data_IF_455632470281
#
_entry.id   IF_455632470281
#
_cell.length_a   1.000
_cell.length_b   1.000
_cell.length_c   1.000
_cell.angle_alpha   90.00
_cell.angle_beta   90.00
_cell.angle_gamma   90.00
#
_symmetry.space_group_name_H-M   'P 1'
#
loop_
_entity.id
_entity.type
_entity.pdbx_description
1 polymer ?
#
# COMPACT_ATOMS: atom_id res chain seq x y z
N UNK A 1 23.06 -50.10 -69.18
CA UNK A 1 21.62 -50.47 -68.03
C UNK A 1 22.16 -50.02 -66.62
N UNK A 2 20.77 -48.82 -66.45
CA UNK A 2 20.39 -47.95 -65.67
C UNK A 2 19.78 -48.38 -64.74
N UNK A 3 20.66 -48.74 -63.14
CA UNK A 3 20.15 -48.95 -61.80
C UNK A 3 19.26 -47.81 -61.45
N UNK A 4 18.22 -48.31 -61.51
CA UNK A 4 17.31 -46.78 -60.71
C UNK A 4 17.50 -47.14 -59.33
N UNK A 5 17.64 -46.16 -58.45
CA UNK A 5 17.97 -45.84 -57.38
C UNK A 5 16.60 -45.63 -56.81
N UNK A 6 15.49 -46.31 -55.72
CA UNK A 6 14.60 -46.40 -55.21
C UNK A 6 15.25 -45.60 -54.13
N UNK A 7 15.17 -44.41 -53.63
CA UNK A 7 15.27 -43.76 -52.15
C UNK A 7 14.04 -43.79 -51.90
N UNK A 8 13.96 -44.61 -50.42
CA UNK A 8 12.42 -44.79 -50.10
C UNK A 8 12.38 -43.38 -49.07
N UNK A 9 11.73 -42.46 -49.62
CA UNK A 9 11.77 -41.31 -48.61
C UNK A 9 10.49 -41.70 -47.92
N UNK A 10 10.59 -42.35 -46.79
CA UNK A 10 9.93 -42.96 -45.63
C UNK A 10 9.61 -41.39 -44.56
N UNK A 11 8.54 -40.76 -44.81
CA UNK A 11 8.43 -39.78 -44.34
C UNK A 11 8.15 -39.65 -42.54
N UNK A 12 9.36 -39.76 -41.67
CA UNK A 12 8.99 -39.86 -40.33
C UNK A 12 8.28 -39.00 -40.28
N UNK A 13 6.64 -39.43 -39.99
CA UNK A 13 5.68 -38.85 -38.92
C UNK A 13 5.90 -39.01 -37.63
N UNK A 14 6.70 -37.58 -37.64
CA UNK A 14 6.60 -37.23 -36.13
C UNK A 14 5.93 -37.41 -34.92
N UNK A 15 5.37 -37.77 -34.30
CA UNK A 15 4.28 -38.00 -33.51
C UNK A 15 3.71 -36.52 -32.68
N UNK A 16 3.26 -36.02 -32.85
CA UNK A 16 2.82 -34.57 -32.17
C UNK A 16 3.09 -34.95 -30.52
N UNK A 17 4.13 -34.25 -30.01
CA UNK A 17 4.12 -34.35 -28.74
C UNK A 17 3.77 -33.26 -27.77
N UNK A 18 2.43 -33.15 -27.13
CA UNK A 18 2.35 -31.78 -26.16
C UNK A 18 3.13 -31.37 -25.47
N UNK A 19 3.72 -30.02 -25.49
CA UNK A 19 5.09 -29.30 -24.66
C UNK A 19 3.96 -29.78 -23.69
N UNK A 20 4.80 -29.84 -22.41
CA UNK A 20 4.02 -29.76 -21.05
C UNK A 20 4.04 -28.38 -20.73
N UNK A 21 2.55 -28.24 -20.96
CA UNK A 21 2.02 -26.76 -20.58
C UNK A 21 2.51 -26.66 -18.98
N UNK A 22 3.03 -25.60 -18.77
CA UNK A 22 3.30 -24.98 -17.70
C UNK A 22 2.52 -24.10 -17.12
N UNK A 23 1.77 -23.24 -18.06
CA UNK A 23 0.47 -22.20 -17.95
C UNK A 23 -0.15 -22.24 -16.53
N UNK A 24 -0.33 -23.56 -16.03
CA UNK A 24 -1.47 -24.02 -14.83
C UNK A 24 -0.69 -23.08 -13.57
N UNK A 25 0.47 -23.16 -13.52
CA UNK A 25 1.17 -23.28 -12.21
C UNK A 25 1.39 -21.58 -11.84
N UNK A 26 1.57 -21.01 -13.05
CA UNK A 26 2.35 -20.18 -13.82
C UNK A 26 0.65 -19.27 -13.06
N UNK A 27 -0.23 -19.17 -13.54
CA UNK A 27 -1.87 -18.44 -13.46
C UNK A 27 -2.01 -18.86 -11.82
N UNK A 28 -1.74 -19.65 -11.16
CA UNK A 28 -1.74 -20.25 -10.06
C UNK A 28 -0.66 -19.21 -8.98
N UNK A 29 0.59 -19.02 -9.45
CA UNK A 29 1.40 -18.06 -8.43
C UNK A 29 0.51 -16.79 -8.64
N UNK A 30 0.59 -15.90 -9.74
CA UNK A 30 0.19 -15.01 -10.58
C UNK A 30 -1.40 -14.34 -9.57
N UNK A 31 -2.26 -15.36 -9.04
CA UNK A 31 -3.14 -15.60 -8.72
C UNK A 31 -3.10 -15.16 -7.00
N UNK A 32 -2.20 -16.28 -6.18
CA UNK A 32 -1.94 -15.94 -5.28
C UNK A 32 -1.09 -15.06 -4.94
N UNK A 33 -0.15 -13.95 -5.46
CA UNK A 33 0.71 -13.10 -5.38
C UNK A 33 -0.52 -12.00 -5.38
N UNK A 34 -1.48 -12.13 -6.54
CA UNK A 34 -2.84 -11.29 -6.42
C UNK A 34 -3.64 -11.04 -4.99
N UNK A 35 -3.82 -12.02 -4.29
CA UNK A 35 -4.76 -12.00 -3.36
C UNK A 35 -3.40 -11.52 -2.32
N UNK A 36 -2.48 -12.29 -2.28
CA UNK A 36 -2.44 -11.97 -0.71
C UNK A 36 -1.36 -10.35 -0.33
N UNK A 37 -0.78 -10.00 -1.68
CA UNK A 37 -0.21 -8.06 -2.30
C UNK A 37 -1.90 -7.53 -1.93
N UNK A 38 -2.70 -7.75 -2.84
CA UNK A 38 -3.96 -6.98 -2.62
C UNK A 38 -4.55 -7.11 -0.68
N UNK A 39 -4.72 -7.73 -0.18
CA UNK A 39 -4.74 -8.37 1.18
C UNK A 39 -3.87 -7.42 2.24
N UNK A 40 -3.06 -7.60 1.72
CA UNK A 40 -1.86 -6.71 2.46
C UNK A 40 -2.23 -5.15 2.20
N UNK A 41 -2.55 -4.59 0.91
CA UNK A 41 -2.69 -3.34 0.53
C UNK A 41 -3.81 -2.79 1.42
N UNK A 42 -5.03 -3.48 1.25
CA UNK A 42 -6.35 -3.23 2.10
C UNK A 42 -5.73 -3.56 3.62
N UNK A 43 -5.35 -4.11 4.43
CA UNK A 43 -5.15 -4.49 5.90
C UNK A 43 -4.35 -3.29 6.10
N UNK A 44 -3.24 -2.82 5.58
CA UNK A 44 -2.52 -1.90 6.43
C UNK A 44 -2.72 -0.30 5.25
N UNK A 45 -2.98 -0.01 4.39
CA UNK A 45 -4.24 0.77 3.80
C UNK A 45 -4.06 1.61 4.78
N UNK A 46 -5.56 1.64 5.41
CA UNK A 46 -6.05 2.88 6.41
C UNK A 46 -5.60 3.17 7.56
N UNK A 47 -3.90 2.81 8.07
CA UNK A 47 -3.21 2.90 9.32
C UNK A 47 -2.09 3.77 8.31
N UNK A 48 -2.08 4.05 7.22
CA UNK A 48 -0.88 4.79 6.44
C UNK A 48 -1.83 5.88 6.04
N UNK A 49 -1.28 6.92 6.58
CA UNK A 49 -1.49 8.81 5.73
C UNK A 49 -1.31 8.73 4.48
N UNK A 50 -0.83 7.64 3.80
CA UNK A 50 -0.61 8.15 2.50
C UNK A 50 -1.75 8.53 1.48
N UNK A 51 -1.70 9.44 0.91
CA UNK A 51 -2.97 9.64 0.22
C UNK A 51 -3.36 8.75 -1.07
N UNK A 52 -4.49 8.23 -1.40
CA UNK A 52 -4.54 7.68 -2.82
C UNK A 52 -4.26 8.02 -3.69
N UNK A 53 -3.71 9.08 -4.47
CA UNK A 53 -3.60 10.06 -5.24
C UNK A 53 -1.85 8.61 -5.47
N UNK A 54 -1.29 9.09 -4.43
CA UNK A 54 0.40 8.95 -4.08
C UNK A 54 0.22 7.66 -3.90
N UNK A 55 -0.05 6.93 -3.79
CA UNK A 55 -0.18 5.08 -3.21
C UNK A 55 -0.79 4.87 -4.65
N UNK A 56 -1.70 5.18 -5.35
CA UNK A 56 -1.72 4.97 -7.07
C UNK A 56 -0.75 5.09 -7.85
N UNK A 57 0.09 6.43 -7.81
CA UNK A 57 1.62 6.40 -8.49
C UNK A 57 2.18 5.46 -8.41
N UNK A 58 2.64 5.22 -6.93
CA UNK A 58 3.88 3.88 -6.35
C UNK A 58 3.42 2.70 -6.60
N UNK A 59 2.05 2.13 -6.88
CA UNK A 59 1.71 1.05 -7.32
C UNK A 59 1.90 1.12 -8.86
N UNK A 60 1.38 2.22 -9.87
CA UNK A 60 1.69 1.90 -10.92
C UNK A 60 3.25 2.31 -11.81
N UNK A 61 3.76 2.77 -10.83
CA UNK A 61 5.18 2.60 -10.85
C UNK A 61 5.83 1.33 -10.47
N UNK A 62 5.76 0.67 -9.89
CA UNK A 62 6.01 -0.86 -9.48
C UNK A 62 5.39 -1.49 -10.43
N UNK A 63 4.52 -1.67 -11.18
CA UNK A 63 4.10 -2.56 -11.68
C UNK A 63 4.59 -1.90 -13.37
N UNK A 64 4.86 -0.88 -13.65
CA UNK A 64 5.72 -0.62 -14.84
C UNK A 64 7.35 -0.69 -14.46
N UNK A 65 7.98 -1.15 -13.50
CA UNK A 65 9.69 -1.49 -13.00
C UNK A 65 9.47 -2.71 -13.70
N UNK A 66 8.60 -3.72 -13.26
CA UNK A 66 8.33 -5.23 -13.20
C UNK A 66 8.66 -5.28 -15.11
N UNK A 67 8.47 -4.42 -15.81
CA UNK A 67 8.30 -4.83 -17.09
C UNK A 67 9.59 -4.26 -17.78
N UNK A 68 10.85 -3.57 -17.04
CA UNK A 68 12.20 -3.85 -16.94
C UNK A 68 13.27 -4.96 -16.88
N UNK A 69 12.07 -5.75 -16.83
CA UNK A 69 13.04 -7.39 -16.28
C UNK A 69 12.95 -7.80 -18.19
N UNK A 70 14.08 -8.18 -18.47
CA UNK A 70 14.04 -8.69 -20.14
C UNK A 70 13.04 -9.86 -19.94
N UNK A 71 12.37 -9.45 -21.05
CA UNK A 71 11.03 -11.14 -21.49
C UNK A 71 12.01 -12.67 -21.39
N UNK A 72 13.64 -12.55 -21.63
CA UNK A 72 14.95 -13.46 -21.97
C UNK A 72 14.48 -14.37 -20.69
N UNK A 73 14.58 -13.50 -19.06
CA UNK A 73 14.42 -14.24 -18.55
C UNK A 73 13.16 -15.00 -17.79
N UNK A 74 12.02 -14.31 -17.56
CA UNK A 74 10.91 -14.91 -18.37
C UNK A 74 10.92 -15.79 -18.67
N UNK A 75 11.32 -16.36 -20.22
CA UNK A 75 11.34 -17.26 -21.14
C UNK A 75 11.99 -18.61 -20.64
N UNK A 76 13.10 -17.75 -19.86
CA UNK A 76 14.06 -19.30 -19.87
C UNK A 76 13.58 -19.86 -18.25
N UNK A 77 13.07 -19.05 -17.45
CA UNK A 77 12.91 -19.76 -15.92
C UNK A 77 11.34 -20.38 -15.85
N UNK A 78 10.50 -19.63 -16.58
CA UNK A 78 8.97 -19.65 -16.44
C UNK A 78 8.76 -20.11 -17.59
N UNK A 79 9.53 -19.79 -18.72
CA UNK A 79 8.38 -20.72 -20.16
C UNK A 79 7.50 -19.83 -20.55
N UNK A 80 7.33 -18.26 -19.93
CA UNK A 80 6.47 -17.55 -20.50
C UNK A 80 5.92 -17.42 -21.63
N UNK A 81 4.81 -17.11 -22.25
CA UNK A 81 4.57 -16.65 -23.26
C UNK A 81 4.57 -14.90 -22.62
N UNK A 82 4.26 -13.52 -24.28
CA UNK A 82 4.28 -12.29 -23.60
C UNK A 82 3.40 -11.86 -22.89
N UNK A 83 2.40 -12.71 -23.10
CA UNK A 83 0.94 -12.01 -22.18
C UNK A 83 0.96 -12.81 -20.76
N UNK A 84 1.41 -13.87 -20.87
CA UNK A 84 1.86 -14.45 -19.09
C UNK A 84 2.30 -13.25 -18.52
N UNK A 85 3.42 -12.93 -18.74
CA UNK A 85 5.02 -12.06 -18.16
C UNK A 85 3.94 -10.94 -18.17
N UNK A 86 2.95 -10.44 -18.69
CA UNK A 86 2.33 -9.31 -18.70
C UNK A 86 1.43 -9.16 -17.19
N UNK A 87 0.37 -10.23 -17.44
CA UNK A 87 -0.42 -10.51 -16.57
C UNK A 87 0.41 -10.85 -15.06
N UNK A 88 1.81 -11.66 -14.92
CA UNK A 88 2.34 -11.91 -13.80
C UNK A 88 3.17 -10.46 -13.25
N UNK A 89 3.18 -9.81 -13.67
CA UNK A 89 3.64 -8.31 -13.56
C UNK A 89 2.69 -7.36 -12.99
N UNK A 90 1.71 -7.36 -13.83
CA UNK A 90 0.97 -6.18 -13.11
C UNK A 90 -0.22 -6.83 -12.53
N UNK A 91 -0.35 -8.23 -12.21
CA UNK A 91 -1.18 -8.41 -11.09
C UNK A 91 -0.54 -9.61 -10.63
N UNK A 92 0.28 -10.08 -10.52
CA UNK A 92 1.16 -11.07 -9.41
C UNK A 92 2.24 -9.72 -8.68
N UNK A 93 3.26 -9.56 -9.47
CA UNK A 93 4.38 -8.73 -8.95
C UNK A 93 4.08 -7.16 -8.07
N UNK A 94 3.26 -6.22 -8.92
CA UNK A 94 3.01 -4.91 -8.45
C UNK A 94 1.88 -5.14 -7.11
N UNK A 95 0.96 -5.79 -7.34
CA UNK A 95 0.57 -5.83 -5.98
C UNK A 95 0.92 -5.97 -4.72
N UNK A 96 1.95 -7.46 -4.88
CA UNK A 96 2.90 -7.89 -4.11
C UNK A 96 3.98 -7.31 -3.28
N UNK A 97 4.52 -6.84 -4.41
CA UNK A 97 5.37 -5.72 -3.89
C UNK A 97 4.93 -4.26 -3.18
N UNK A 98 3.86 -4.13 -3.61
CA UNK A 98 3.27 -2.42 -2.94
C UNK A 98 2.84 -2.73 -2.17
N UNK A 99 2.38 -4.37 -1.36
CA UNK A 99 1.53 -4.68 -0.16
C UNK A 99 2.60 -5.01 0.65
N UNK A 100 3.80 -5.80 0.47
CA UNK A 100 5.21 -6.17 1.59
C UNK A 100 5.91 -4.49 1.49
N UNK A 101 5.78 -3.41 0.55
CA UNK A 101 6.39 -2.36 1.06
C UNK A 101 5.55 -1.63 2.28
N UNK A 102 4.04 -1.86 2.40
CA UNK A 102 3.24 -1.33 2.84
C UNK A 102 3.17 -1.87 4.26
N UNK A 103 3.15 -3.34 4.65
CA UNK A 103 3.90 -4.28 5.19
C UNK A 103 5.04 -3.87 6.40
N UNK A 104 5.92 -3.29 5.49
CA UNK A 104 7.30 -3.41 5.46
C UNK A 104 7.13 -1.95 6.51
N UNK A 105 6.85 -0.56 6.07
CA UNK A 105 6.81 0.30 6.55
C UNK A 105 6.46 0.42 7.17
N UNK A 106 4.82 -0.28 8.47
CA UNK A 106 4.00 -0.63 9.04
C UNK A 106 4.90 -1.13 10.33
N UNK A 107 5.68 -2.01 9.84
CA UNK A 107 6.31 -2.92 11.23
C UNK A 107 7.98 -2.27 11.44
N UNK A 108 8.48 -1.77 10.45
CA UNK A 108 9.77 -0.83 10.70
C UNK A 108 9.61 0.46 10.75
N UNK A 109 9.56 1.48 11.61
CA UNK A 109 9.94 2.31 11.70
C UNK A 109 10.98 2.86 12.42
N UNK A 110 10.81 4.43 12.20
CA UNK A 110 13.00 5.10 12.50
C UNK A 110 12.22 6.26 13.78
N UNK A 111 11.26 6.90 13.42
CA UNK A 111 10.71 8.12 14.54
C UNK A 111 9.34 7.64 14.85
N UNK A 112 9.22 8.29 15.88
CA UNK A 112 7.59 8.08 16.49
C UNK A 112 7.60 9.67 17.23
N UNK A 113 6.40 10.10 16.74
CA UNK A 113 5.88 11.42 17.45
C UNK A 113 4.22 11.39 17.79
N UNK A 114 4.20 12.23 18.82
CA UNK A 114 2.68 12.40 19.69
C UNK A 114 2.40 14.00 19.29
N UNK A 115 1.30 13.97 18.64
CA UNK A 115 0.67 14.82 18.37
C UNK A 115 -0.97 14.73 19.79
N UNK A 116 -1.17 15.99 20.33
CA UNK A 116 -2.09 16.39 20.97
C UNK A 116 -2.89 17.44 20.10
N UNK A 117 -4.52 17.23 20.51
CA UNK A 117 -5.51 17.21 19.90
C UNK A 117 -6.41 18.17 21.04
N UNK A 118 -6.19 19.01 21.62
CA UNK A 118 -7.44 20.18 22.13
C UNK A 118 -8.52 20.35 21.73
N UNK A 119 -9.39 20.31 22.12
CA UNK A 119 -10.78 20.68 21.68
C UNK A 119 -11.30 22.56 22.84
N UNK A 120 -11.41 22.98 22.21
CA UNK A 120 -11.78 24.36 23.27
C UNK A 120 -13.23 24.85 22.15
N UNK A 121 -14.13 25.05 23.17
CA UNK A 121 -15.52 25.71 22.73
C UNK A 121 -15.37 27.28 23.18
N UNK A 122 -15.30 28.43 22.06
CA UNK A 122 -14.94 29.61 22.72
C UNK A 122 -16.36 30.06 22.49
N UNK A 123 -16.83 31.33 23.12
CA UNK A 123 -18.11 32.08 22.58
C UNK A 123 -17.74 33.22 22.16
N UNK A 124 -17.71 33.49 21.22
CA UNK A 124 -18.03 34.95 20.42
C UNK A 124 -19.42 35.84 20.42
N UNK A 125 -19.32 36.86 21.75
CA UNK A 125 -19.86 37.40 22.37
C UNK A 125 -20.72 38.52 20.91
N UNK A 126 -20.40 38.74 20.45
CA UNK A 126 -20.55 39.85 19.19
C UNK A 126 -21.32 39.28 18.67
N UNK A 127 -21.71 37.41 18.01
CA UNK A 127 -22.60 36.42 16.99
C UNK A 127 -23.43 36.05 17.99
N UNK A 128 -23.14 35.55 19.41
CA UNK A 128 -23.99 34.70 20.11
C UNK A 128 -23.94 33.67 19.38
N UNK A 129 -23.10 32.65 19.02
CA UNK A 129 -22.85 31.39 18.63
C UNK A 129 -21.66 30.83 19.32
N UNK A 130 -21.87 29.60 19.66
CA UNK A 130 -20.61 28.99 20.02
C UNK A 130 -20.14 28.68 19.13
N UNK A 131 -18.54 28.43 18.85
CA UNK A 131 -18.19 28.01 17.43
C UNK A 131 -16.39 27.04 18.34
N UNK A 132 -16.30 26.02 18.01
CA UNK A 132 -15.45 24.97 18.40
C UNK A 132 -13.94 25.41 17.81
N UNK A 133 -13.07 25.45 18.32
CA UNK A 133 -11.71 25.42 17.72
C UNK A 133 -10.92 24.30 17.90
N UNK A 134 -10.13 23.67 17.41
CA UNK A 134 -9.08 22.78 17.43
C UNK A 134 -7.81 23.16 17.51
N UNK A 135 -6.92 22.80 18.72
CA UNK A 135 -5.92 23.15 18.97
C UNK A 135 -4.98 22.47 18.67
N UNK A 136 -4.17 22.04 17.24
CA UNK A 136 -2.85 21.59 17.67
C UNK A 136 -1.96 21.46 18.54
N UNK A 137 -1.56 20.34 19.28
CA UNK A 137 -0.21 21.11 20.24
C UNK A 137 0.54 20.05 20.28
N UNK A 138 2.16 20.61 20.30
CA UNK A 138 3.34 19.76 20.25
C UNK A 138 3.71 19.56 22.05
N UNK A 139 4.08 18.49 22.29
CA UNK A 139 4.45 18.46 23.52
C UNK A 139 6.27 18.94 23.68
N UNK A 140 6.39 20.19 24.11
CA UNK A 140 7.92 20.17 24.50
C UNK A 140 8.64 19.21 25.59
N UNK A 141 9.42 18.27 25.00
CA UNK A 141 10.17 17.13 26.33
C UNK A 141 10.95 17.48 27.30
N UNK A 142 11.47 18.78 26.72
CA UNK A 142 12.43 19.68 27.20
C UNK A 142 11.66 20.80 28.26
N UNK A 143 10.51 21.54 27.78
CA UNK A 143 10.51 22.76 28.89
C UNK A 143 9.09 21.46 29.65
N UNK A 144 8.62 20.87 29.16
CA UNK A 144 7.12 20.02 29.77
C UNK A 144 6.10 21.01 29.22
N UNK A 145 6.26 21.87 28.31
CA UNK A 145 4.73 22.85 28.24
C UNK A 145 4.80 22.43 26.82
N UNK A 146 3.17 22.99 26.35
CA UNK A 146 2.76 22.32 24.99
C UNK A 146 2.98 23.63 24.13
N UNK A 147 3.46 23.37 23.21
CA UNK A 147 3.29 24.81 21.80
C UNK A 147 2.22 24.21 21.09
N UNK A 148 1.34 25.64 20.64
CA UNK A 148 0.84 25.26 20.19
C UNK A 148 1.19 25.45 18.23
N UNK A 149 0.92 24.36 17.61
CA UNK A 149 1.74 24.22 16.19
C UNK A 149 0.84 24.90 15.24
N UNK A 150 -1.09 24.64 15.35
CA UNK A 150 -1.35 24.68 14.00
C UNK A 150 -2.98 25.09 15.55
N UNK A 151 -4.04 25.99 14.24
CA UNK A 151 -4.95 26.16 14.50
C UNK A 151 -6.22 25.95 13.45
N UNK A 152 -6.84 24.81 13.94
CA UNK A 152 -7.91 24.59 13.07
C UNK A 152 -9.33 24.59 13.43
N UNK A 153 -10.07 24.68 12.58
CA UNK A 153 -11.77 24.94 12.17
C UNK A 153 -12.02 23.29 11.75
N UNK A 154 -12.16 22.43 13.04
CA UNK A 154 -12.74 21.33 13.24
C UNK A 154 -14.27 21.01 12.52
N UNK A 155 -14.72 20.05 11.94
CA UNK A 155 -16.17 20.19 11.44
C UNK A 155 -16.61 19.60 12.48
N UNK A 156 -18.11 20.05 13.15
CA UNK A 156 -18.89 19.79 14.20
C UNK A 156 -18.76 18.46 14.61
N UNK A 157 -19.34 17.65 13.63
CA UNK A 157 -19.79 16.42 13.46
C UNK A 157 -18.47 15.37 13.84
N UNK A 158 -17.12 15.81 13.21
CA UNK A 158 -16.17 15.10 13.79
C UNK A 158 -15.49 14.75 15.24
N UNK A 159 -16.19 15.83 15.93
CA UNK A 159 -15.38 16.13 17.30
C UNK A 159 -16.41 16.36 18.57
N UNK A 160 -17.97 16.16 18.15
CA UNK A 160 -19.12 15.87 19.23
C UNK A 160 -19.10 14.97 20.67
N UNK A 161 -17.94 14.21 20.30
CA UNK A 161 -17.98 13.26 21.54
C UNK A 161 -16.86 13.38 22.44
N UNK A 162 -15.55 13.82 22.17
CA UNK A 162 -13.94 13.62 23.06
C UNK A 162 -13.82 15.41 22.86
N UNK A 163 -12.86 15.95 23.64
CA UNK A 163 -12.45 16.87 24.06
C UNK A 163 -11.12 16.35 23.92
N UNK A 164 -10.39 15.82 23.69
CA UNK A 164 -9.20 15.41 23.96
C UNK A 164 -8.61 14.33 22.99
N UNK A 165 -7.79 14.79 22.07
CA UNK A 165 -7.00 13.53 20.92
C UNK A 165 -6.02 13.02 21.10
N UNK A 166 -5.06 12.32 21.47
CA UNK A 166 -3.89 11.84 21.10
C UNK A 166 -3.89 10.46 20.34
N UNK A 167 -2.89 11.32 19.17
CA UNK A 167 -2.29 10.42 17.91
C UNK A 167 -1.18 10.14 18.12
N UNK A 168 -0.60 8.94 18.19
CA UNK A 168 0.53 8.56 18.17
C UNK A 168 1.30 8.04 16.28
N UNK A 169 1.91 9.10 15.90
CA UNK A 169 2.38 8.55 14.66
C UNK A 169 3.76 8.08 14.19
N UNK A 170 4.18 6.82 13.84
CA UNK A 170 4.79 6.09 13.61
C UNK A 170 5.85 6.98 12.03
N UNK A 171 6.88 7.11 11.62
CA UNK A 171 7.42 7.42 10.70
C UNK A 171 8.15 5.81 9.70
N UNK A 172 7.31 4.95 9.14
CA UNK A 172 7.69 3.59 8.44
C UNK A 172 9.22 4.08 7.67
N UNK A 173 10.12 2.94 7.38
CA UNK A 173 11.49 3.41 6.84
C UNK A 173 11.48 3.40 5.83
N UNK A 174 9.97 3.32 5.09
CA UNK A 174 9.86 4.11 3.59
C UNK A 174 9.63 5.87 3.46
N UNK A 175 9.41 5.78 4.82
CA UNK A 175 9.01 7.53 4.63
C UNK A 175 7.61 7.97 5.04
N UNK A 176 6.67 6.75 5.02
CA UNK A 176 5.12 7.06 5.08
C UNK A 176 4.85 6.64 6.59
N UNK A 177 4.15 7.74 7.08
CA UNK A 177 3.15 8.10 8.33
C UNK A 177 2.57 7.07 8.27
N UNK A 178 2.49 6.53 9.54
CA UNK A 178 1.62 5.30 10.01
C UNK A 178 0.65 5.75 11.32
N UNK A 179 -0.49 5.71 11.38
CA UNK A 179 -1.33 6.09 13.02
C UNK A 179 -0.85 4.76 13.64
N UNK A 180 -0.60 4.68 15.03
CA UNK A 180 -0.17 3.32 15.72
C UNK A 180 -1.32 3.52 16.79
N UNK A 181 -1.59 4.71 17.31
CA UNK A 181 -2.27 4.87 18.63
C UNK A 181 -3.27 5.81 18.56
N UNK A 182 -4.32 5.95 18.82
CA UNK A 182 -5.29 7.25 18.65
C UNK A 182 -6.33 6.46 20.27
N UNK A 183 -6.06 7.74 21.27
CA UNK A 183 -6.51 7.93 22.19
C UNK A 183 -7.87 8.67 22.73
N UNK A 184 -8.62 8.57 22.79
CA UNK A 184 -9.81 9.19 22.45
C UNK A 184 -10.69 9.85 23.97
N UNK A 185 -10.24 10.53 24.64
CA UNK A 185 -10.86 10.87 25.46
C UNK A 185 -11.85 12.13 26.07
N UNK A 186 -13.10 11.14 26.50
CA UNK A 186 -14.17 12.76 27.04
C UNK A 186 -13.33 12.70 28.59
N UNK A 187 -12.84 14.31 28.47
CA UNK A 187 -12.59 14.92 29.89
C UNK A 187 -13.70 15.20 30.17
N UNK A 188 -14.15 14.04 31.71
CA UNK A 188 -15.42 14.84 32.53
C UNK A 188 -14.75 16.16 32.89
N UNK A 189 -16.08 17.49 32.21
CA UNK A 189 -16.22 18.10 32.89
C UNK A 189 -16.90 18.17 34.42
N UNK A 190 -15.91 17.88 35.45
CA UNK A 190 -16.55 18.06 36.56
C UNK A 190 -16.87 19.61 37.09
N UNK A 191 -18.51 19.98 36.95
CA UNK A 191 -19.31 20.86 37.26
C UNK A 191 -18.88 21.41 38.10
#
# INVERSE_FOLDING_TARGET
MKKSTEISTEKVVKKYQPKKDKSMTVITIVIAGFFIGSMWCVAYYPYTLINFYDFSKVFAFLAVIGFFLPLRLYTKWFHFTKYEAFMFNLMGVAPFVCGSLLLLNYYFYTTTFTHFYFIEEYFIEEQRTISTLGIEAERNLITGKYKITELTYPDENDFLQYNFYEIEIREGILGFKTVNRELNVALHVEK
#
